data_IF_368215902685
#
_entry.id   IF_368215902685
#
_cell.length_a   1.000
_cell.length_b   1.000
_cell.length_c   1.000
_cell.angle_alpha   90.00
_cell.angle_beta   90.00
_cell.angle_gamma   90.00
#
_symmetry.space_group_name_H-M   'P 1'
#
loop_
_entity.id
_entity.type
_entity.pdbx_description
1 polymer ?
#
# COMPACT_ATOMS: atom_id res chain seq x y z
N UNK A 1 -13.93 13.63 -9.81
CA UNK A 1 -14.50 14.81 -9.40
C UNK A 1 -14.00 15.51 -9.02
N UNK A 2 -13.77 15.53 -7.82
CA UNK A 2 -12.82 15.96 -6.40
C UNK A 2 -11.33 16.18 -6.02
N UNK A 3 -11.11 15.06 -7.57
CA UNK A 3 -9.36 14.93 -7.08
C UNK A 3 -9.12 16.65 -6.85
N UNK A 4 -9.20 17.16 -7.67
CA UNK A 4 -8.33 18.64 -7.95
C UNK A 4 -8.11 19.35 -6.37
N UNK A 5 -9.89 19.13 -5.70
CA UNK A 5 -9.65 19.84 -4.24
C UNK A 5 -8.56 19.35 -3.64
N UNK A 6 -8.75 17.71 -3.49
CA UNK A 6 -8.15 16.81 -2.47
C UNK A 6 -6.45 17.30 -2.54
N UNK A 7 -6.10 17.02 -4.20
CA UNK A 7 -4.80 17.82 -4.30
C UNK A 7 -4.55 18.81 -3.71
N UNK A 8 -5.22 20.01 -3.70
CA UNK A 8 -5.50 21.54 -3.47
C UNK A 8 -4.89 21.54 -1.86
N UNK A 9 -5.83 20.75 -0.82
CA UNK A 9 -6.03 20.53 0.20
C UNK A 9 -4.49 19.52 0.60
N UNK A 10 -3.54 18.87 0.35
CA UNK A 10 -2.40 17.66 0.28
C UNK A 10 -1.11 18.96 -0.21
N UNK A 11 -1.33 20.12 -1.11
CA UNK A 11 -0.74 21.14 -1.43
C UNK A 11 -0.33 22.27 -0.30
N UNK A 12 -1.87 22.48 0.13
CA UNK A 12 -1.55 23.24 1.94
C UNK A 12 -1.00 22.38 3.00
N UNK A 13 -0.86 21.22 2.92
CA UNK A 13 0.14 20.07 3.90
C UNK A 13 -1.52 19.98 4.93
N UNK A 14 -2.54 19.90 4.12
CA UNK A 14 -3.65 20.01 5.39
C UNK A 14 -4.42 18.28 5.52
N UNK A 15 -3.52 17.42 4.35
CA UNK A 15 -3.81 16.44 4.19
C UNK A 15 -3.07 15.44 3.51
N UNK A 16 -2.34 13.80 3.85
CA UNK A 16 -1.42 13.43 2.43
C UNK A 16 -2.63 12.45 1.81
N UNK A 17 -2.48 13.05 0.58
CA UNK A 17 -3.40 12.28 -0.38
C UNK A 17 -2.45 10.83 -0.85
N UNK A 18 -3.28 9.55 -0.66
CA UNK A 18 -3.07 8.11 -1.78
C UNK A 18 -4.18 7.86 -2.53
N UNK A 19 -3.74 8.12 -3.76
CA UNK A 19 -4.45 7.81 -4.98
C UNK A 19 -3.96 6.35 -5.34
N UNK A 20 -4.97 5.60 -4.91
CA UNK A 20 -5.41 4.58 -5.47
C UNK A 20 -6.62 4.01 -6.44
N UNK A 21 -5.63 3.32 -7.45
CA UNK A 21 -6.20 2.80 -9.18
C UNK A 21 -7.62 1.89 -8.92
N UNK A 22 -7.67 0.82 -7.92
CA UNK A 22 -8.69 -0.04 -7.42
C UNK A 22 -8.63 0.32 -6.04
N UNK A 23 -9.73 0.38 -5.31
CA UNK A 23 -10.00 0.26 -3.79
C UNK A 23 -10.70 -1.10 -2.96
N UNK A 24 -10.78 -1.53 -4.03
CA UNK A 24 -10.58 -3.26 -3.73
C UNK A 24 -9.56 -3.53 -2.47
N UNK A 25 -10.33 -3.94 -1.63
CA UNK A 25 -9.15 -4.80 -0.66
C UNK A 25 -7.86 -5.65 -1.15
N UNK A 26 -8.04 -6.27 -2.25
CA UNK A 26 -6.99 -6.72 -3.42
C UNK A 26 -5.95 -5.50 -3.38
N UNK A 27 -6.48 -4.66 -4.20
CA UNK A 27 -6.01 -4.17 -4.88
C UNK A 27 -5.09 -3.20 -4.06
N UNK A 28 -5.63 -2.91 -2.66
CA UNK A 28 -4.89 -2.05 -1.78
C UNK A 28 -4.31 -3.14 -0.76
N UNK A 29 -4.28 -4.51 -0.95
CA UNK A 29 -2.87 -5.08 -0.51
C UNK A 29 -2.24 -5.64 -0.95
N UNK A 30 -2.15 -5.59 -2.34
CA UNK A 30 -1.08 -5.66 -3.54
C UNK A 30 -0.09 -4.52 -3.18
N UNK A 31 -0.81 -2.80 -3.47
CA UNK A 31 0.12 -1.38 -3.53
C UNK A 31 0.35 -1.81 -2.29
N UNK A 32 0.41 -1.66 -1.01
CA UNK A 32 0.67 -2.16 0.21
C UNK A 32 2.00 -3.16 0.60
N UNK A 33 2.30 -4.36 0.08
CA UNK A 33 3.24 -5.21 -0.75
C UNK A 33 4.33 -4.97 -1.09
N UNK A 34 4.35 -4.02 -2.25
CA UNK A 34 5.01 -3.35 -3.22
C UNK A 34 5.74 -2.16 -2.24
N UNK A 35 5.18 -1.33 -1.61
CA UNK A 35 5.68 -0.61 -1.35
C UNK A 35 6.47 -0.76 0.24
N UNK A 36 5.62 -2.12 1.01
CA UNK A 36 7.02 -2.61 1.89
C UNK A 36 8.12 -3.13 1.42
N UNK A 37 8.13 -3.91 0.22
CA UNK A 37 9.13 -4.32 -0.25
C UNK A 37 10.67 -3.34 -0.39
N UNK A 38 9.78 -2.21 -1.12
CA UNK A 38 10.96 -1.14 -1.25
C UNK A 38 11.54 -0.80 -0.17
N UNK A 39 10.83 -0.19 1.00
CA UNK A 39 11.17 0.06 2.30
C UNK A 39 11.91 -1.31 2.93
N UNK A 40 11.30 -1.93 2.72
CA UNK A 40 12.43 -2.89 3.57
C UNK A 40 13.57 -3.43 2.83
N UNK A 41 14.12 -3.34 1.15
CA UNK A 41 14.61 -3.47 0.38
C UNK A 41 15.98 -2.41 1.16
N UNK A 42 15.35 -1.06 1.05
CA UNK A 42 16.17 0.39 0.96
C UNK A 42 16.96 0.14 2.59
N UNK A 43 16.02 -0.33 3.49
CA UNK A 43 16.54 -0.31 5.48
C UNK A 43 17.53 -1.49 5.40
N UNK A 44 16.97 -2.67 4.44
CA UNK A 44 17.85 -3.96 4.96
C UNK A 44 19.06 -3.67 3.75
N UNK A 45 19.38 -3.01 3.09
CA UNK A 45 20.61 -3.21 1.76
C UNK A 45 19.84 -4.88 1.06
N UNK A 46 18.83 -4.50 0.81
CA UNK A 46 18.03 -6.06 0.16
C UNK A 46 18.43 -7.55 0.67
N UNK A 47 18.62 -7.34 1.79
CA UNK A 47 18.80 -8.58 2.79
C UNK A 47 17.79 -9.35 3.09
N UNK A 48 16.14 -8.38 3.25
CA UNK A 48 15.05 -9.07 4.06
C UNK A 48 14.30 -8.64 2.53
N UNK A 49 12.69 -9.39 2.65
CA UNK A 49 11.64 -8.86 1.92
C UNK A 49 10.20 -9.44 2.50
N UNK A 50 9.43 -8.79 2.11
CA UNK A 50 8.01 -8.95 2.60
C UNK A 50 7.89 -10.38 1.71
N UNK A 51 7.10 -11.22 2.67
CA UNK A 51 6.83 -12.50 2.32
C UNK A 51 4.73 -12.31 1.66
N UNK A 52 4.82 -11.70 2.65
CA UNK A 52 2.96 -11.37 2.67
C UNK A 52 2.54 -10.45 3.63
N UNK A 53 1.25 -9.73 2.73
CA UNK A 53 1.28 -8.61 3.64
C UNK A 53 -0.87 -9.58 3.81
N UNK A 54 -1.42 -9.01 5.22
CA UNK A 54 -2.54 -8.84 5.11
C UNK A 54 -3.36 -7.75 5.32
N UNK A 55 -4.58 -7.13 4.77
CA UNK A 55 -5.35 -6.05 5.35
C UNK A 55 -6.32 -6.29 6.11
N UNK A 56 -6.70 -5.55 7.02
CA UNK A 56 -8.25 -5.71 7.58
C UNK A 56 -8.78 -4.39 7.75
N UNK A 57 -9.96 -4.86 7.12
CA UNK A 57 -11.37 -3.28 7.15
C UNK A 57 -11.89 -3.40 8.72
N UNK A 58 -12.29 -4.79 8.68
CA UNK A 58 -12.53 -4.96 10.30
C UNK A 58 -12.70 -6.09 10.41
N UNK A 59 -13.13 -6.98 11.58
CA UNK A 59 -12.57 -8.04 12.35
C UNK A 59 -13.43 -9.48 11.49
N UNK A 60 -13.96 -8.92 10.57
CA UNK A 60 -14.45 -10.22 9.31
C UNK A 60 -14.55 -10.11 8.01
N UNK A 61 -13.73 -8.72 7.84
CA UNK A 61 -13.10 -8.53 6.38
C UNK A 61 -11.87 -8.27 6.29
N UNK A 62 -10.94 -9.18 5.45
CA UNK A 62 -9.52 -9.24 5.27
C UNK A 62 -9.24 -9.71 3.68
N UNK A 63 -7.87 -9.00 3.31
CA UNK A 63 -7.64 -9.84 2.10
C UNK A 63 -6.04 -9.67 2.52
N UNK A 64 -5.17 -11.15 2.45
CA UNK A 64 -4.39 -11.65 2.27
C UNK A 64 -3.58 -11.63 0.74
N UNK A 65 -2.14 -11.20 0.22
CA UNK A 65 -1.31 -10.83 -0.66
C UNK A 65 -0.34 -11.71 -0.20
N UNK A 66 0.03 -12.56 -0.80
CA UNK A 66 1.84 -13.19 -1.16
C UNK A 66 2.28 -13.18 -2.11
N UNK A 67 3.16 -12.94 -1.83
CA UNK A 67 4.20 -12.27 -3.51
C UNK A 67 4.95 -13.79 -3.84
N UNK A 68 5.17 -14.04 -5.11
CA UNK A 68 6.12 -15.29 -5.38
C UNK A 68 7.46 -15.15 -5.02
N UNK A 69 7.66 -16.28 -3.86
CA UNK A 69 8.84 -16.34 -3.57
C UNK A 69 10.34 -16.45 -4.97
N UNK A 70 10.99 -15.15 -5.49
CA UNK A 70 11.87 -15.09 -6.27
C UNK A 70 12.89 -16.09 -5.86
N UNK A 71 12.99 -17.31 -6.85
CA UNK A 71 14.10 -18.20 -6.90
C UNK A 71 15.48 -17.62 -7.23
#
# INVERSE_FOLDING_TARGET
PLLPDFQALEKKGACKLTILHNVSMEGTTAFLWEQMNKFIAEETMGRAYCVQVEVRENDKNSAIFTGKMRS
#
